data_IF_121249775178
#
_entry.id   IF_121249775178
#
_cell.length_a   1.000
_cell.length_b   1.000
_cell.length_c   1.000
_cell.angle_alpha   90.00
_cell.angle_beta   90.00
_cell.angle_gamma   90.00
#
_symmetry.space_group_name_H-M   'P 1'
#
loop_
_entity.id
_entity.type
_entity.pdbx_description
1 polymer ?
#
# COMPACT_ATOMS: atom_id res chain seq x y z
N UNK A 1 0.98 4.21 -22.85
CA UNK A 1 -0.06 4.43 -22.81
C UNK A 1 -1.08 5.07 -24.35
N UNK A 2 -0.53 6.09 -24.57
CA UNK A 2 -1.29 6.61 -26.06
C UNK A 2 -1.29 5.66 -27.08
N UNK A 3 -0.42 4.52 -27.63
CA UNK A 3 -0.58 4.09 -28.75
C UNK A 3 -1.04 2.81 -28.21
N UNK A 4 -1.52 2.74 -26.66
CA UNK A 4 -2.48 1.44 -26.68
C UNK A 4 -4.00 2.01 -26.86
N UNK A 5 -4.43 3.22 -26.37
CA UNK A 5 -5.49 3.81 -26.45
C UNK A 5 -5.60 4.21 -27.66
N UNK A 6 -5.09 3.99 -28.83
CA UNK A 6 -5.48 3.80 -30.11
C UNK A 6 -6.46 2.97 -30.99
N UNK A 7 -5.80 1.69 -30.13
CA UNK A 7 -5.99 0.61 -30.66
C UNK A 7 -7.36 -0.08 -29.77
N UNK A 8 -7.67 0.29 -28.83
CA UNK A 8 -8.87 -0.13 -28.20
C UNK A 8 -10.09 0.47 -28.17
N UNK A 9 -10.64 -0.74 -28.53
CA UNK A 9 -12.45 -0.51 -28.73
C UNK A 9 -12.88 0.68 -27.53
N UNK A 10 -13.74 1.43 -27.87
CA UNK A 10 -14.85 1.81 -27.00
C UNK A 10 -15.47 1.04 -26.13
N UNK A 11 -15.28 0.90 -25.09
CA UNK A 11 -16.09 0.07 -24.15
C UNK A 11 -17.22 0.31 -23.26
N UNK A 12 -18.55 -0.72 -23.64
CA UNK A 12 -19.79 -0.61 -23.66
C UNK A 12 -19.76 0.08 -22.00
N UNK A 13 -20.62 0.96 -21.44
CA UNK A 13 -20.88 1.52 -20.41
C UNK A 13 -21.64 0.53 -19.52
N UNK A 14 -21.35 -0.26 -18.29
CA UNK A 14 -22.20 -1.17 -17.55
C UNK A 14 -22.79 -0.28 -16.58
N UNK A 15 -24.46 0.00 -16.74
CA UNK A 15 -25.20 0.98 -15.97
C UNK A 15 -25.16 0.03 -14.87
N UNK A 16 -24.81 -1.15 -14.36
CA UNK A 16 -25.46 -1.60 -13.47
C UNK A 16 -24.12 -1.72 -12.25
N UNK A 17 -23.08 -1.57 -13.40
CA UNK A 17 -21.72 -1.09 -12.77
C UNK A 17 -22.25 -0.03 -11.78
N UNK A 18 -22.30 1.07 -12.54
CA UNK A 18 -22.58 2.53 -12.45
C UNK A 18 -23.18 2.69 -11.13
N UNK A 19 -24.53 1.68 -11.45
CA UNK A 19 -25.66 2.21 -10.51
C UNK A 19 -24.67 1.62 -8.78
N UNK A 20 -24.49 0.67 -8.78
CA UNK A 20 -23.89 -0.15 -7.29
C UNK A 20 -22.43 0.87 -6.85
N UNK A 21 -22.31 1.20 -7.90
CA UNK A 21 -20.92 2.15 -7.36
C UNK A 21 -21.67 3.85 -6.93
N UNK A 22 -22.80 4.00 -7.42
CA UNK A 22 -23.66 5.12 -6.73
C UNK A 22 -23.85 4.99 -5.18
N UNK A 23 -24.70 3.97 -5.59
CA UNK A 23 -25.43 3.13 -3.77
C UNK A 23 -24.20 3.00 -3.13
N UNK A 24 -23.35 2.71 -2.99
CA UNK A 24 -22.23 2.47 -2.51
C UNK A 24 -21.47 3.69 -1.78
N UNK A 25 -21.38 4.62 -2.77
CA UNK A 25 -20.76 6.21 -2.34
C UNK A 25 -22.14 6.86 -1.30
N UNK A 26 -23.41 6.62 -1.85
CA UNK A 26 -24.62 6.85 -1.33
C UNK A 26 -24.95 6.50 0.11
N UNK A 27 -24.33 5.25 0.53
CA UNK A 27 -24.78 4.29 1.51
C UNK A 27 -24.28 4.95 2.87
N UNK A 28 -23.22 5.37 3.39
CA UNK A 28 -22.69 6.14 4.52
C UNK A 28 -23.46 7.61 5.02
N UNK A 29 -24.20 7.86 3.78
CA UNK A 29 -25.30 8.98 4.33
C UNK A 29 -27.02 8.74 4.67
N UNK A 30 -26.99 7.43 3.92
CA UNK A 30 -28.42 6.86 3.78
C UNK A 30 -28.62 6.23 5.17
N UNK A 31 -27.76 5.83 6.17
CA UNK A 31 -27.15 4.66 7.06
C UNK A 31 -27.74 5.39 8.47
N UNK A 32 -28.55 5.15 9.77
CA UNK A 32 -29.53 5.74 10.33
C UNK A 32 -28.56 4.55 11.39
N UNK A 33 -27.75 5.32 12.56
CA UNK A 33 -26.64 4.77 13.26
C UNK A 33 -25.42 4.39 12.74
N UNK A 34 -24.51 3.90 13.14
CA UNK A 34 -23.07 3.42 13.12
C UNK A 34 -21.93 4.44 13.73
N UNK A 35 -21.05 4.25 13.68
CA UNK A 35 -19.77 4.77 14.38
C UNK A 35 -19.43 6.12 13.22
N UNK A 36 -19.06 7.14 13.96
CA UNK A 36 -18.09 8.12 13.40
C UNK A 36 -16.81 8.10 12.62
N UNK A 37 -17.44 8.33 11.08
CA UNK A 37 -16.06 7.72 10.93
C UNK A 37 -14.31 8.52 10.95
N UNK A 38 -14.91 9.62 11.28
CA UNK A 38 -13.34 10.18 11.86
C UNK A 38 -13.07 9.69 13.23
N UNK A 39 -13.79 9.14 14.39
CA UNK A 39 -13.35 8.23 15.45
C UNK A 39 -12.80 6.72 14.88
N UNK A 40 -13.02 6.35 14.07
CA UNK A 40 -12.34 4.80 13.44
C UNK A 40 -11.09 5.29 12.69
N UNK A 41 -11.09 6.89 11.84
CA UNK A 41 -9.87 7.06 10.74
C UNK A 41 -8.63 7.12 12.18
N UNK A 42 -9.10 7.93 13.34
CA UNK A 42 -8.34 7.85 14.10
C UNK A 42 -7.87 6.63 14.70
N UNK A 43 -8.31 5.87 15.25
CA UNK A 43 -8.18 4.71 15.67
C UNK A 43 -7.27 3.76 14.76
N UNK A 44 -7.72 3.46 13.62
CA UNK A 44 -6.44 2.62 12.39
C UNK A 44 -5.47 3.93 12.43
N UNK A 45 -5.56 4.89 12.24
CA UNK A 45 -4.33 5.70 12.09
C UNK A 45 -2.99 5.10 13.08
N UNK A 46 -3.93 5.33 14.78
CA UNK A 46 -2.73 4.95 15.77
C UNK A 46 -2.36 3.57 15.55
N UNK A 47 -3.29 2.60 15.56
CA UNK A 47 -2.83 1.21 15.13
C UNK A 47 -2.07 0.63 14.36
N UNK A 48 -2.19 1.48 12.93
CA UNK A 48 -1.17 1.21 12.27
C UNK A 48 0.60 1.73 12.38
N UNK A 49 0.53 3.15 13.25
CA UNK A 49 1.48 3.59 13.59
C UNK A 49 2.16 2.75 14.72
N UNK A 50 1.26 1.78 15.42
CA UNK A 50 2.06 1.33 16.41
C UNK A 50 2.57 -0.31 16.10
N UNK A 51 1.84 -1.15 15.31
CA UNK A 51 1.80 -2.36 14.74
C UNK A 51 2.72 -2.13 13.30
N UNK A 52 2.67 -1.04 12.32
CA UNK A 52 2.52 -1.40 11.31
C UNK A 52 3.97 -0.40 10.82
N UNK A 53 4.14 0.37 11.79
CA UNK A 53 5.48 1.86 11.68
C UNK A 53 6.51 1.25 11.04
N UNK A 54 7.31 2.22 11.39
CA UNK A 54 8.74 2.12 10.73
C UNK A 54 9.94 0.38 11.03
N UNK A 55 9.48 0.38 12.64
CA UNK A 55 10.40 -0.63 13.41
C UNK A 55 8.69 -1.52 13.56
N UNK A 56 9.37 -2.96 13.35
CA UNK A 56 7.74 -4.19 13.29
C UNK A 56 8.23 -4.91 13.42
N UNK A 57 7.40 -6.36 13.94
CA UNK A 57 7.79 -7.68 13.93
C UNK A 57 6.81 -8.26 12.97
N UNK A 58 6.78 -9.74 13.62
CA UNK A 58 5.65 -10.51 12.60
C UNK A 58 4.76 -10.83 13.16
N UNK A 59 4.99 -10.50 14.43
CA UNK A 59 3.48 -10.73 15.48
C UNK A 59 2.85 -9.61 15.73
N UNK A 60 3.30 -8.63 15.39
CA UNK A 60 2.54 -6.98 15.42
C UNK A 60 1.85 -7.04 13.93
N UNK A 61 2.05 -7.51 13.10
CA UNK A 61 2.30 -7.17 11.32
C UNK A 61 0.67 -8.39 11.82
N UNK A 62 1.20 -9.38 12.07
CA UNK A 62 0.09 -10.84 11.85
C UNK A 62 -1.51 -9.98 13.06
N UNK A 63 -1.41 -9.65 14.27
CA UNK A 63 -2.29 -9.03 14.88
C UNK A 63 -2.78 -7.43 13.92
N UNK A 64 -1.98 -6.80 13.25
CA UNK A 64 -2.12 -5.81 12.69
C UNK A 64 -3.17 -6.38 11.32
N UNK A 65 -3.02 -7.37 10.96
CA UNK A 65 -4.21 -8.06 9.74
C UNK A 65 -5.13 -7.96 10.31
N UNK A 66 -5.37 -8.73 11.49
CA UNK A 66 -6.99 -8.59 12.45
C UNK A 66 -7.53 -7.48 12.60
N UNK A 67 -6.89 -6.53 12.84
CA UNK A 67 -7.29 -5.71 13.41
C UNK A 67 -7.61 -4.65 12.17
N UNK A 68 -6.72 -4.11 10.73
CA UNK A 68 -7.42 -3.69 9.68
C UNK A 68 -8.71 -4.35 9.03
N UNK A 69 -8.59 -5.53 9.20
CA UNK A 69 -10.10 -6.69 8.74
C UNK A 69 -11.45 -5.66 9.65
N UNK A 70 -11.43 -5.71 10.89
CA UNK A 70 -11.92 -4.98 11.72
C UNK A 70 -12.21 -3.78 11.73
N UNK A 71 -11.32 -2.98 11.19
CA UNK A 71 -11.73 -1.69 10.91
C UNK A 71 -12.53 -1.54 9.62
N UNK A 72 -12.08 -2.60 8.71
CA UNK A 72 -13.13 -2.36 7.48
C UNK A 72 -14.17 -2.97 7.10
N UNK A 73 -14.91 -3.68 8.21
CA UNK A 73 -16.18 -4.20 8.71
C UNK A 73 -16.74 -2.83 9.62
N UNK A 74 -15.98 -1.82 10.30
CA UNK A 74 -16.37 -0.99 10.90
C UNK A 74 -16.45 0.24 9.79
N UNK A 75 -16.05 0.31 9.35
CA UNK A 75 -15.79 1.54 8.11
C UNK A 75 -17.22 1.27 6.98
N UNK A 76 -17.10 -0.29 6.80
CA UNK A 76 -18.58 -0.63 5.95
C UNK A 76 -20.11 0.02 6.52
N UNK A 77 -19.52 -0.23 7.98
CA UNK A 77 -20.78 -0.07 8.69
C UNK A 77 -21.28 1.54 9.31
N UNK A 78 -20.36 2.00 9.08
CA UNK A 78 -19.82 3.37 9.59
C UNK A 78 -21.75 4.36 8.97
N UNK A 79 -21.65 6.05 9.53
CA UNK A 79 -22.80 6.39 9.14
C UNK A 79 -21.50 7.96 9.00
N UNK A 80 -22.21 8.76 8.55
CA UNK A 80 -21.71 10.28 7.89
C UNK A 80 -22.46 11.24 8.23
N UNK A 81 -24.12 11.07 8.84
CA UNK A 81 -25.13 11.73 9.09
C UNK A 81 -25.43 11.83 7.26
N UNK A 82 -26.96 13.09 7.53
CA UNK A 82 -27.74 13.26 6.03
C UNK A 82 -27.30 14.41 5.11
N UNK A 83 -26.59 15.01 5.50
CA UNK A 83 -25.92 16.31 4.56
C UNK A 83 -24.98 15.71 3.56
N UNK A 84 -25.45 16.56 2.24
CA UNK A 84 -24.22 16.05 1.49
C UNK A 84 -23.68 17.29 1.07
N UNK A 85 -23.95 18.52 1.99
CA UNK A 85 -22.75 19.89 1.62
C UNK A 85 -21.70 19.96 2.70
N UNK A 86 -20.80 20.07 2.46
CA UNK A 86 -19.41 20.37 4.25
C UNK A 86 -19.37 19.18 4.85
N UNK A 87 -19.60 18.27 4.35
CA UNK A 87 -19.49 16.65 4.94
C UNK A 87 -18.20 16.09 4.72
N UNK A 88 -17.48 16.08 5.75
CA UNK A 88 -16.13 15.75 5.40
C UNK A 88 -16.10 14.11 5.84
N UNK A 89 -17.32 14.35 6.88
CA UNK A 89 -17.18 12.69 7.10
C UNK A 89 -17.70 11.83 5.91
N UNK A 90 -18.79 11.72 5.39
CA UNK A 90 -18.64 11.15 4.19
C UNK A 90 -17.45 10.61 3.65
N UNK A 91 -16.49 12.11 3.16
CA UNK A 91 -15.44 11.82 2.26
C UNK A 91 -14.75 10.38 3.29
N UNK A 92 -14.21 10.68 4.59
CA UNK A 92 -13.68 9.83 5.61
C UNK A 92 -14.29 8.33 5.46
N UNK A 93 -15.78 8.36 5.38
CA UNK A 93 -16.22 7.36 5.15
C UNK A 93 -16.22 6.32 3.75
N UNK A 94 -15.76 7.21 3.04
CA UNK A 94 -15.33 6.27 1.50
C UNK A 94 -14.11 6.23 1.71
N UNK A 95 -13.16 7.17 1.85
CA UNK A 95 -11.77 7.03 2.33
C UNK A 95 -11.27 5.62 3.24
N UNK A 96 -11.60 5.16 4.48
CA UNK A 96 -11.47 4.72 5.37
C UNK A 96 -11.34 3.27 4.57
N UNK A 97 -12.94 2.61 3.43
CA UNK A 97 -12.60 1.75 3.05
C UNK A 97 -11.57 1.47 2.10
N UNK A 98 -10.54 2.50 1.54
CA UNK A 98 -10.02 2.67 0.41
C UNK A 98 -8.21 2.29 1.50
N UNK A 99 -8.61 2.78 2.46
CA UNK A 99 -7.40 3.03 3.69
C UNK A 99 -7.52 1.57 4.17
N UNK A 100 -8.30 0.69 4.13
CA UNK A 100 -8.16 -0.19 4.99
C UNK A 100 -7.64 -1.34 3.88
N UNK A 101 -7.95 -1.31 2.46
CA UNK A 101 -7.09 -1.98 1.14
C UNK A 101 -5.79 -1.66 1.07
N UNK A 102 -5.58 -0.55 1.06
CA UNK A 102 -3.84 -0.22 0.57
C UNK A 102 -3.08 -0.53 2.07
N UNK A 103 -4.01 -0.59 3.82
CA UNK A 103 -3.06 -1.29 4.77
C UNK A 103 -3.28 -2.48 4.57
N UNK A 104 -3.52 -3.15 4.46
CA UNK A 104 -3.81 -4.68 4.29
C UNK A 104 -2.45 -4.89 3.33
N UNK A 105 -2.77 -4.69 2.18
CA UNK A 105 -2.00 -4.50 1.24
C UNK A 105 -0.19 -4.47 1.66
N UNK A 106 -0.04 -3.02 2.73
CA UNK A 106 1.39 -2.76 2.85
C UNK A 106 1.83 -4.02 4.15
N UNK A 107 0.52 -4.35 4.62
CA UNK A 107 1.29 -5.07 5.98
C UNK A 107 1.11 -6.67 5.56
N UNK A 108 0.93 -7.02 4.54
CA UNK A 108 0.74 -7.99 3.55
C UNK A 108 2.21 -8.46 3.04
N UNK A 109 2.49 -7.21 2.52
CA UNK A 109 3.81 -7.18 1.72
C UNK A 109 5.09 -7.16 3.10
N UNK A 110 4.51 -6.27 4.20
CA UNK A 110 5.78 -6.39 4.99
C UNK A 110 6.04 -8.19 6.19
N UNK A 111 5.29 -8.17 5.99
CA UNK A 111 4.99 -10.10 6.64
C UNK A 111 5.71 -10.99 5.50
N UNK A 112 5.42 -10.72 4.75
CA UNK A 112 6.45 -10.96 3.24
C UNK A 112 7.43 -11.35 3.16
N UNK A 113 7.93 -10.24 3.50
CA UNK A 113 9.24 -9.34 3.36
C UNK A 113 10.15 -9.85 4.47
N UNK A 114 10.90 -11.05 4.17
CA UNK A 114 11.72 -11.16 5.93
C UNK A 114 13.38 -10.89 6.21
N UNK A 115 13.21 -9.40 5.74
CA UNK A 115 15.00 -8.63 5.85
C UNK A 115 14.25 -6.92 5.88
N UNK A 116 15.22 -6.58 6.67
CA UNK A 116 14.97 -4.99 6.95
C UNK A 116 16.08 -3.94 5.65
N UNK A 117 14.90 -3.55 5.28
CA UNK A 117 15.86 -2.75 3.59
C UNK A 117 15.11 -1.63 3.83
N UNK A 118 15.65 -0.16 4.10
CA UNK A 118 15.29 1.47 3.88
C UNK A 118 14.21 1.72 5.34
N UNK A 119 13.08 1.99 4.49
CA UNK A 119 12.10 2.27 5.77
C UNK A 119 11.63 1.27 5.80
N UNK A 120 11.71 -0.19 5.72
CA UNK A 120 11.21 -1.69 6.30
C UNK A 120 12.42 -2.18 7.53
N UNK A 121 12.01 -1.94 8.65
CA UNK A 121 12.87 -2.58 9.40
C UNK A 121 12.15 -3.23 10.14
N UNK A 122 12.38 -5.20 10.29
CA UNK A 122 12.12 -6.05 10.80
C UNK A 122 12.86 -6.17 11.96
N UNK A 123 12.58 -5.63 13.07
CA UNK A 123 13.33 -6.58 14.20
C UNK A 123 13.91 -8.29 14.34
N UNK A 124 12.63 -9.22 13.78
CA UNK A 124 12.92 -11.08 14.04
C UNK A 124 14.26 -10.88 12.84
N UNK A 125 14.34 -9.87 11.92
CA UNK A 125 15.17 -9.64 10.52
C UNK A 125 16.11 -8.67 10.69
N UNK A 126 16.86 -8.08 11.31
CA UNK A 126 17.39 -7.39 11.17
C UNK A 126 18.09 -6.55 10.37
N UNK A 127 18.40 -7.89 9.43
CA UNK A 127 19.81 -7.39 8.10
C UNK A 127 18.98 -7.70 6.70
N UNK A 128 19.80 -6.86 5.96
CA UNK A 128 19.41 -6.60 4.49
C UNK A 128 19.62 -8.09 4.14
N UNK A 129 19.23 -8.73 2.86
CA UNK A 129 19.02 -10.02 1.98
C UNK A 129 19.69 -9.96 1.16
N UNK A 130 20.17 -9.96 -0.18
CA UNK A 130 20.79 -9.28 -1.41
C UNK A 130 20.21 -10.39 -2.06
N UNK A 131 20.60 -11.43 -1.57
CA UNK A 131 20.83 -12.58 -2.89
C UNK A 131 19.26 -13.12 -3.30
N UNK A 132 18.51 -12.87 -2.66
CA UNK A 132 17.01 -13.02 -2.47
C UNK A 132 16.33 -11.84 -2.67
N UNK A 133 16.08 -11.06 -1.35
CA UNK A 133 14.90 -10.37 -1.06
C UNK A 133 15.53 -8.96 -1.96
N UNK A 134 17.11 -9.10 -2.27
CA UNK A 134 17.41 -7.85 -3.22
C UNK A 134 16.91 -7.80 -4.58
N UNK A 135 16.48 -8.81 -5.17
CA UNK A 135 15.88 -9.63 -6.76
C UNK A 135 14.62 -9.96 -6.47
N UNK A 136 14.01 -9.40 -5.74
CA UNK A 136 12.52 -9.84 -5.66
C UNK A 136 11.65 -9.06 -5.44
N UNK A 137 10.44 -8.92 -6.29
CA UNK A 137 9.82 -7.95 -5.93
C UNK A 137 7.77 -8.85 -5.17
N UNK A 138 7.48 -7.84 -4.47
CA UNK A 138 6.20 -8.52 -4.05
C UNK A 138 4.88 -7.86 -4.87
N UNK A 139 4.00 -8.55 -6.01
CA UNK A 139 3.02 -8.74 -6.40
C UNK A 139 1.67 -8.97 -5.45
N UNK A 140 1.17 -8.17 -5.31
CA UNK A 140 0.00 -7.84 -4.68
C UNK A 140 -1.28 -7.61 -5.79
N UNK A 141 -2.15 -8.41 -5.55
CA UNK A 141 -3.61 -8.17 -6.47
C UNK A 141 -5.24 -8.72 -5.28
N UNK A 142 -6.13 -8.23 -6.54
CA UNK A 142 -7.36 -8.72 -5.64
C UNK A 142 -7.93 -9.80 -6.63
N UNK A 143 -7.97 -11.02 -5.87
CA UNK A 143 -8.91 -12.00 -6.96
C UNK A 143 -10.14 -12.79 -5.96
N UNK A 144 -11.67 -12.88 -6.32
CA UNK A 144 -12.55 -12.90 -5.94
C UNK A 144 -12.99 -12.50 -4.47
N UNK A 145 -12.24 -11.24 -4.14
CA UNK A 145 -12.78 -10.81 -2.80
C UNK A 145 -11.89 -10.78 -2.02
N UNK A 146 -10.37 -11.46 -2.11
CA UNK A 146 -9.49 -11.88 -1.22
C UNK A 146 -8.20 -11.57 -1.67
N UNK A 147 -7.20 -10.71 -0.97
CA UNK A 147 -5.97 -10.12 -1.64
C UNK A 147 -4.65 -11.32 -1.19
N UNK A 148 -4.57 -11.43 -2.57
CA UNK A 148 -3.21 -13.02 -2.99
C UNK A 148 -2.24 -11.91 -2.67
N UNK A 149 -1.04 -12.68 -2.74
CA UNK A 149 0.62 -11.99 -3.18
C UNK A 149 1.38 -13.00 -3.61
N UNK A 150 2.05 -12.93 -4.26
CA UNK A 150 3.34 -14.05 -5.10
C UNK A 150 4.49 -12.69 -4.63
N UNK A 151 5.74 -13.60 -5.26
CA UNK A 151 7.22 -13.06 -5.47
C UNK A 151 7.77 -13.16 -6.90
N UNK A 152 8.30 -12.21 -7.67
CA UNK A 152 8.38 -12.16 -9.12
C UNK A 152 10.22 -11.67 -8.99
N UNK A 153 10.84 -12.16 -9.50
CA UNK A 153 12.37 -11.90 -9.52
C UNK A 153 12.05 -10.08 -10.08
N UNK A 154 12.84 -9.58 -9.71
CA UNK A 154 13.39 -8.11 -10.34
C UNK A 154 13.98 -8.32 -11.90
N UNK A 155 13.20 -7.04 -12.82
CA UNK A 155 13.62 -7.47 -14.30
C UNK A 155 14.97 -7.01 -14.32
N UNK A 156 15.36 -7.55 -15.84
CA UNK A 156 16.79 -7.06 -15.83
C UNK A 156 17.40 -5.82 -16.58
N UNK A 157 18.18 -5.05 -15.56
CA UNK A 157 17.76 -3.85 -16.07
C UNK A 157 18.75 -3.11 -17.38
N UNK A 158 18.01 -2.54 -17.86
CA UNK A 158 18.81 -2.08 -19.71
C UNK A 158 20.03 -2.45 -19.73
N UNK A 159 20.80 -2.16 -20.60
CA UNK A 159 22.11 -2.56 -20.78
C UNK A 159 22.48 -0.79 -20.48
N UNK A 160 21.93 0.61 -21.04
CA UNK A 160 21.98 1.83 -21.10
C UNK A 160 22.23 2.11 -19.53
N UNK A 161 21.26 1.54 -18.46
CA UNK A 161 21.29 1.80 -17.62
C UNK A 161 22.39 1.55 -16.54
N UNK A 162 22.97 -0.03 -16.67
CA UNK A 162 24.03 -0.92 -16.30
C UNK A 162 24.79 0.31 -16.69
N UNK A 163 25.46 0.60 -17.75
CA UNK A 163 26.38 1.22 -18.19
C UNK A 163 26.80 2.63 -17.57
N UNK A 164 25.45 3.62 -17.09
CA UNK A 164 25.66 4.72 -16.60
C UNK A 164 25.87 4.32 -14.79
N UNK A 165 24.74 3.32 -14.90
CA UNK A 165 25.47 2.77 -12.98
C UNK A 165 27.15 2.26 -12.91
N UNK A 166 28.01 2.01 -14.03
CA UNK A 166 28.99 1.68 -13.96
C UNK A 166 30.01 2.74 -13.94
N UNK A 167 29.68 3.90 -15.03
CA UNK A 167 30.32 5.04 -14.31
C UNK A 167 30.52 6.35 -13.24
N UNK A 168 28.89 6.12 -13.11
CA UNK A 168 29.06 6.81 -11.68
C UNK A 168 29.53 5.85 -10.45
N UNK A 169 29.43 4.50 -10.34
CA UNK A 169 30.75 3.75 -9.31
C UNK A 169 31.79 4.43 -9.11
N UNK A 170 32.64 4.24 -11.03
CA UNK A 170 33.75 4.74 -10.98
C UNK A 170 33.99 6.45 -10.19
N UNK A 171 33.02 6.87 -10.78
CA UNK A 171 33.71 8.36 -10.46
C UNK A 171 33.27 8.36 -9.03
N UNK A 172 32.67 7.72 -8.14
CA UNK A 172 32.06 7.77 -6.82
C UNK A 172 34.02 7.14 -5.82
N UNK A 173 34.16 6.11 -6.55
CA UNK A 173 35.26 5.22 -5.94
C UNK A 173 36.41 6.06 -6.66
N UNK A 174 37.28 7.00 -7.24
CA UNK A 174 37.89 8.28 -7.87
C UNK A 174 38.17 8.84 -6.93
N UNK A 175 36.77 9.92 -6.81
CA UNK A 175 36.68 10.77 -5.64
C UNK A 175 36.81 10.31 -4.22
N UNK A 176 36.54 8.85 -4.11
CA UNK A 176 37.19 8.78 -2.61
C UNK A 176 38.16 8.75 -2.30
N UNK A 177 39.09 7.48 -3.17
CA UNK A 177 40.72 7.84 -3.53
C UNK A 177 41.56 9.32 -3.72
N UNK A 178 40.79 10.24 -3.83
CA UNK A 178 41.50 11.66 -3.74
C UNK A 178 41.34 12.11 -2.27
N UNK A 179 40.05 11.88 -1.72
CA UNK A 179 40.03 12.55 -0.59
C UNK A 179 40.46 11.48 0.56
N UNK A 180 40.83 10.28 0.74
CA UNK A 180 41.78 9.39 0.95
C UNK A 180 43.10 9.95 1.49
N UNK A 181 43.68 10.49 0.22
CA UNK A 181 45.31 10.24 0.01
C UNK A 181 45.70 11.60 0.58
N UNK A 182 44.80 12.72 1.14
CA UNK A 182 45.42 14.50 2.05
C UNK A 182 45.45 14.02 3.28
N UNK A 183 45.77 13.19 4.02
CA UNK A 183 46.25 12.39 5.66
C UNK A 183 47.92 11.94 5.56
#
# INVERSE_FOLDING_TARGET
AAKRAQHLAQTAIDEEQVGRAIDDMLDPLLREGGENPGQIYDEMRDMMQAKVGIIRTKNELDEALGDIKSFKERALACSSGTSRKYNSGWHQALDLINMADVSHAATLAAITREESRGGHTRDDFPTPEDDYWGQTLNIIWMENGEMKIRQEPVEEMRDDLKEALTEVKTMIAERAAEAGGEN
#
